data_IF_122438597343
#
_entry.id   IF_122438597343
#
_cell.length_a   1.000
_cell.length_b   1.000
_cell.length_c   1.000
_cell.angle_alpha   90.00
_cell.angle_beta   90.00
_cell.angle_gamma   90.00
#
_symmetry.space_group_name_H-M   'P 1'
#
loop_
_entity.id
_entity.type
_entity.pdbx_description
1 polymer ?
#
# COMPACT_ATOMS: atom_id res chain seq x y z
N UNK A 1 -43.95 5.00 31.59
CA UNK A 1 -43.23 3.67 32.90
C UNK A 1 -42.09 3.31 32.19
N UNK A 2 -41.41 2.73 33.37
CA UNK A 2 -40.13 2.15 33.28
C UNK A 2 -38.52 1.96 32.09
N UNK A 3 -38.16 3.13 32.14
CA UNK A 3 -36.44 3.21 33.17
C UNK A 3 -35.55 1.86 33.80
N UNK A 4 -34.75 2.11 33.20
CA UNK A 4 -33.56 0.88 33.52
C UNK A 4 -33.22 -0.54 32.78
N UNK A 5 -31.98 -0.97 32.79
CA UNK A 5 -31.46 -1.03 33.58
C UNK A 5 -29.10 -1.52 33.06
N UNK A 6 -28.58 -0.72 33.73
CA UNK A 6 -26.92 -0.94 33.77
C UNK A 6 -26.73 -2.51 32.94
N UNK A 7 -25.44 -2.03 32.83
CA UNK A 7 -24.27 -3.00 33.26
C UNK A 7 -22.68 -3.18 32.38
N UNK A 8 -22.03 -2.13 31.96
CA UNK A 8 -21.10 -2.53 33.08
C UNK A 8 -20.24 -3.64 32.79
N UNK A 9 -19.10 -3.34 32.20
CA UNK A 9 -17.93 -4.61 31.78
C UNK A 9 -16.37 -4.19 31.31
N UNK A 10 -16.44 -3.50 31.65
CA UNK A 10 -14.50 -3.51 31.99
C UNK A 10 -14.27 -4.66 33.11
N UNK A 11 -12.71 -5.59 32.51
CA UNK A 11 -12.05 -5.45 33.18
C UNK A 11 -10.61 -5.54 32.41
N UNK A 12 -9.85 -4.71 32.49
CA UNK A 12 -8.64 -4.87 32.54
C UNK A 12 -8.09 -5.45 33.74
N UNK A 13 -7.25 -6.80 33.39
CA UNK A 13 -6.03 -6.68 34.76
C UNK A 13 -4.46 -6.98 33.69
N UNK A 14 -3.75 -6.06 33.92
CA UNK A 14 -2.28 -6.37 33.91
C UNK A 14 -1.71 -7.60 34.39
N UNK A 15 -1.00 -8.42 33.54
CA UNK A 15 -0.10 -9.01 34.18
C UNK A 15 1.62 -9.38 33.27
N UNK A 16 2.62 -8.43 33.85
CA UNK A 16 3.61 -8.67 32.95
C UNK A 16 3.95 -10.18 32.63
N UNK A 17 4.78 -10.40 31.84
CA UNK A 17 5.50 -12.03 31.89
C UNK A 17 6.89 -11.83 31.09
N UNK A 18 7.83 -11.80 31.64
CA UNK A 18 9.47 -11.46 31.22
C UNK A 18 10.05 -12.58 30.53
N UNK A 19 9.94 -12.52 29.67
CA UNK A 19 10.68 -13.94 28.98
C UNK A 19 10.85 -13.20 27.30
N UNK A 20 12.37 -13.65 27.70
CA UNK A 20 13.26 -13.31 26.60
C UNK A 20 13.32 -14.73 25.64
N UNK A 21 12.46 -14.36 24.45
CA UNK A 21 12.27 -16.26 23.58
C UNK A 21 11.83 -15.42 22.57
N UNK A 22 13.45 -15.36 21.57
CA UNK A 22 12.97 -15.55 19.87
C UNK A 22 12.86 -14.01 19.22
N UNK A 23 13.52 -13.71 18.02
CA UNK A 23 13.02 -12.88 17.36
C UNK A 23 11.67 -14.19 16.25
N UNK A 24 10.31 -13.39 16.72
CA UNK A 24 9.28 -13.73 16.49
C UNK A 24 9.62 -13.51 14.48
N UNK A 25 9.35 -14.21 13.67
CA UNK A 25 9.22 -14.14 12.31
C UNK A 25 8.32 -13.10 11.93
N UNK A 26 8.42 -12.14 11.83
CA UNK A 26 7.64 -11.34 11.50
C UNK A 26 7.02 -11.38 10.04
N UNK A 27 5.73 -12.29 10.46
CA UNK A 27 4.98 -12.94 9.54
C UNK A 27 3.98 -11.64 8.68
N UNK A 28 5.22 -11.68 7.72
CA UNK A 28 5.39 -10.84 6.65
C UNK A 28 3.87 -10.20 5.86
N UNK A 29 2.96 -9.86 6.70
CA UNK A 29 0.85 -9.39 6.09
C UNK A 29 1.82 -8.62 4.83
N UNK A 30 1.05 -9.55 4.17
CA UNK A 30 1.25 -9.03 2.70
C UNK A 30 1.47 -7.89 1.78
N UNK A 31 2.34 -6.98 2.38
CA UNK A 31 1.85 -5.18 2.70
C UNK A 31 1.51 -5.15 1.24
N UNK A 32 0.09 -4.30 1.43
CA UNK A 32 -0.72 -4.19 0.26
C UNK A 32 0.04 -2.50 -0.54
N UNK A 33 0.98 -2.77 -1.15
CA UNK A 33 2.02 -2.17 -1.68
C UNK A 33 0.46 -0.75 -2.23
N UNK A 34 0.37 0.22 -2.21
CA UNK A 34 0.03 1.47 -2.20
C UNK A 34 0.42 1.82 -3.70
N UNK A 35 -0.48 2.00 -4.97
CA UNK A 35 -0.23 1.89 -6.53
C UNK A 35 1.41 2.87 -6.36
N UNK A 36 0.66 4.30 -5.58
CA UNK A 36 1.96 5.17 -5.66
C UNK A 36 3.53 4.75 -5.04
N UNK A 37 3.67 3.28 -4.80
CA UNK A 37 4.64 3.16 -4.47
C UNK A 37 5.29 1.95 -5.62
N UNK A 38 4.03 1.34 -6.11
CA UNK A 38 4.38 0.59 -7.19
C UNK A 38 5.70 1.18 -7.99
N UNK A 39 6.42 0.43 -8.75
CA UNK A 39 7.59 0.36 -9.74
C UNK A 39 6.98 0.35 -11.30
N UNK A 40 7.06 0.83 -12.25
CA UNK A 40 6.71 0.70 -13.17
C UNK A 40 6.22 -0.59 -14.04
N UNK A 41 7.20 -2.19 -13.94
CA UNK A 41 7.16 -3.55 -13.85
C UNK A 41 5.85 -3.81 -13.58
N UNK A 42 5.66 -3.33 -11.94
CA UNK A 42 4.78 -4.02 -10.72
C UNK A 42 3.40 -3.21 -11.73
N UNK A 43 3.70 -1.88 -12.06
CA UNK A 43 1.96 -1.27 -12.70
C UNK A 43 1.87 -2.21 -13.90
N UNK A 44 2.81 -2.79 -14.48
CA UNK A 44 2.27 -3.23 -16.06
C UNK A 44 1.87 -4.96 -15.34
N UNK A 45 2.34 -5.41 -14.20
CA UNK A 45 2.32 -6.54 -13.94
C UNK A 45 0.24 -6.79 -13.64
N UNK A 46 0.49 -5.69 -13.00
CA UNK A 46 -1.14 -5.25 -12.18
C UNK A 46 -1.98 -5.10 -13.11
N UNK A 47 -1.91 -4.39 -13.88
CA UNK A 47 -2.65 -3.79 -14.85
C UNK A 47 -2.97 -5.40 -15.90
N UNK A 48 -1.76 -5.96 -16.33
CA UNK A 48 -2.47 -7.23 -16.81
C UNK A 48 -2.88 -8.33 -15.62
N UNK A 49 -2.62 -8.42 -14.59
CA UNK A 49 -3.85 -8.84 -13.65
C UNK A 49 -5.26 -8.49 -13.78
N UNK A 50 -5.46 -7.55 -13.62
CA UNK A 50 -6.40 -6.45 -14.08
C UNK A 50 -7.23 -6.90 -14.57
N UNK A 51 -6.62 -6.82 -16.17
CA UNK A 51 -7.43 -7.20 -17.39
C UNK A 51 -7.74 -8.95 -16.82
N UNK A 52 -7.51 -9.58 -16.47
CA UNK A 52 -7.29 -11.21 -16.91
C UNK A 52 -8.23 -11.62 -15.91
N UNK A 53 -8.68 -10.94 -14.29
CA UNK A 53 -8.85 -11.68 -13.20
C UNK A 53 -10.23 -10.42 -12.31
N UNK A 54 -9.84 -8.99 -12.86
CA UNK A 54 -10.42 -7.69 -12.00
C UNK A 54 -11.85 -7.66 -13.66
N UNK A 55 -12.31 -7.86 -14.44
CA UNK A 55 -13.35 -7.13 -14.93
C UNK A 55 -12.86 -6.18 -16.03
N UNK A 56 -11.45 -6.43 -16.23
CA UNK A 56 -11.09 -5.37 -17.71
C UNK A 56 -10.38 -3.79 -16.75
N UNK A 57 -10.19 -3.00 -17.68
CA UNK A 57 -9.39 -2.04 -17.49
C UNK A 57 -10.46 -1.08 -17.32
N UNK A 58 -11.46 -0.78 -17.18
CA UNK A 58 -12.85 -0.02 -16.68
C UNK A 58 -12.92 0.08 -15.48
N UNK A 59 -12.47 -0.63 -14.41
CA UNK A 59 -12.30 -0.71 -12.89
C UNK A 59 -11.45 0.44 -12.70
N UNK A 60 -11.81 1.17 -11.38
CA UNK A 60 -11.15 2.32 -10.67
C UNK A 60 -9.84 2.15 -10.57
N UNK A 61 -10.03 1.08 -9.82
CA UNK A 61 -8.05 0.50 -9.94
C UNK A 61 -7.39 0.26 -11.10
N UNK A 62 -8.04 0.04 -12.22
CA UNK A 62 -6.68 -0.21 -13.22
C UNK A 62 -6.70 1.17 -13.84
N UNK A 63 -7.39 2.21 -13.87
CA UNK A 63 -7.47 3.58 -14.01
C UNK A 63 -6.18 4.53 -13.40
N UNK A 64 -6.31 4.09 -11.88
CA UNK A 64 -5.09 4.74 -11.29
C UNK A 64 -3.79 3.55 -11.31
N UNK A 65 -3.85 2.49 -11.60
CA UNK A 65 -2.88 2.15 -11.81
C UNK A 65 -2.52 2.85 -13.42
N UNK A 66 -3.15 2.93 -14.77
CA UNK A 66 -2.76 3.72 -15.81
C UNK A 66 -2.34 5.12 -15.83
N UNK A 67 -3.13 5.90 -14.37
CA UNK A 67 -2.74 7.13 -13.98
C UNK A 67 -0.89 7.31 -13.88
N UNK A 68 -0.85 5.81 -12.51
CA UNK A 68 0.72 5.77 -12.35
C UNK A 68 1.71 5.42 -13.18
N UNK A 69 1.59 4.64 -14.48
CA UNK A 69 2.18 4.48 -14.99
C UNK A 69 2.57 5.59 -16.10
N UNK A 70 1.57 6.47 -16.21
CA UNK A 70 1.61 7.65 -17.37
C UNK A 70 3.04 8.77 -16.28
N UNK A 71 2.24 8.83 -15.27
CA UNK A 71 3.12 9.33 -14.25
C UNK A 71 5.07 8.92 -14.04
N UNK A 72 4.74 7.61 -13.68
CA UNK A 72 6.07 6.96 -14.28
C UNK A 72 7.28 7.60 -15.46
N UNK A 73 6.09 7.29 -16.49
CA UNK A 73 7.14 7.17 -17.69
C UNK A 73 7.54 8.95 -17.69
N UNK A 74 6.25 9.65 -17.93
CA UNK A 74 7.07 11.34 -17.29
C UNK A 74 7.83 11.77 -16.99
N UNK A 75 7.71 11.17 -15.72
CA UNK A 75 8.55 11.58 -14.57
C UNK A 75 10.27 11.10 -14.61
N UNK A 76 10.35 10.00 -15.87
CA UNK A 76 11.50 9.30 -16.28
C UNK A 76 11.69 10.34 -17.25
N UNK A 77 11.46 10.94 -18.05
CA UNK A 77 11.77 11.87 -18.91
C UNK A 77 12.37 12.93 -18.52
N UNK A 78 11.93 13.67 -17.46
CA UNK A 78 12.74 14.39 -16.51
C UNK A 78 13.98 14.27 -15.69
N UNK A 79 14.05 13.62 -15.43
CA UNK A 79 15.26 12.59 -15.25
C UNK A 79 16.48 12.59 -15.64
N UNK A 80 16.23 12.59 -17.25
CA UNK A 80 16.98 12.00 -17.76
C UNK A 80 17.78 12.77 -19.47
N UNK A 81 17.23 14.01 -18.77
CA UNK A 81 17.33 15.34 -19.82
C UNK A 81 17.62 16.49 -19.39
N UNK A 82 18.67 17.12 -18.34
CA UNK A 82 19.29 18.18 -18.28
C UNK A 82 20.14 17.72 -17.51
N UNK A 83 21.82 18.19 -18.78
CA UNK A 83 22.48 17.68 -18.44
C UNK A 83 23.10 19.99 -17.99
N UNK A 84 23.10 19.82 -16.43
CA UNK A 84 23.72 21.15 -16.13
C UNK A 84 25.02 21.60 -17.18
N UNK A 85 24.36 22.94 -17.22
CA UNK A 85 25.73 23.93 -18.10
C UNK A 85 26.96 23.88 -16.73
N UNK A 86 28.13 23.29 -16.84
CA UNK A 86 29.53 23.47 -16.60
C UNK A 86 29.87 25.04 -16.25
N UNK A 87 29.57 25.29 -15.41
CA UNK A 87 30.05 26.90 -15.35
C UNK A 87 31.63 27.17 -15.50
N UNK A 88 31.67 27.79 -16.46
CA UNK A 88 33.39 28.33 -17.48
C UNK A 88 34.27 29.13 -16.20
#
# INVERSE_FOLDING_TARGET
MAESKEAEGKPAPKAPKPEAAAPKPVADKPHHLKITQMSLKQVEEALESVQKHMGGMNSHYARALMARREFLIQGQRVSVSIPLPKAA
#
